data_IF_768042841637
#
_entry.id   IF_768042841637
#
_cell.length_a   1.000
_cell.length_b   1.000
_cell.length_c   1.000
_cell.angle_alpha   90.00
_cell.angle_beta   90.00
_cell.angle_gamma   90.00
#
_symmetry.space_group_name_H-M   'P 1'
#
loop_
_entity.id
_entity.type
_entity.pdbx_description
1 polymer ?
#
# COMPACT_ATOMS: atom_id res chain seq x y z
N UNK A 1 -7.16 2.50 21.91
CA UNK A 1 -6.84 2.21 19.90
C UNK A 1 -5.56 2.98 20.54
N UNK A 2 -4.56 1.81 19.38
CA UNK A 2 -2.87 2.06 19.38
C UNK A 2 -2.95 3.44 18.14
N UNK A 3 -1.99 4.35 18.67
CA UNK A 3 -1.84 5.52 17.54
C UNK A 3 -1.19 5.41 16.77
N UNK A 4 -0.81 4.44 16.58
CA UNK A 4 0.30 3.78 15.22
C UNK A 4 -0.42 2.76 14.10
N UNK A 5 -1.46 2.88 14.18
CA UNK A 5 -2.33 2.13 13.22
C UNK A 5 -3.23 2.82 12.67
N UNK A 6 -3.96 2.26 11.26
CA UNK A 6 -4.89 2.71 10.92
C UNK A 6 -6.16 1.88 11.14
N UNK A 7 -7.22 1.92 11.72
CA UNK A 7 -8.54 1.13 12.23
C UNK A 7 -8.79 0.31 11.12
N UNK A 8 -9.47 -0.95 10.86
CA UNK A 8 -10.21 -1.58 9.88
C UNK A 8 -11.54 -0.82 10.11
N UNK A 9 -11.96 0.16 10.72
CA UNK A 9 -13.06 1.46 10.10
C UNK A 9 -12.70 2.33 9.53
N UNK A 10 -11.51 2.83 9.09
CA UNK A 10 -10.76 3.38 8.71
C UNK A 10 -11.77 4.05 7.28
N UNK A 11 -12.40 5.42 7.24
CA UNK A 11 -12.85 5.74 5.95
C UNK A 11 -12.10 5.98 4.84
N UNK A 12 -12.97 5.22 3.59
CA UNK A 12 -12.30 5.24 2.21
C UNK A 12 -13.42 6.01 1.58
N UNK A 13 -12.72 7.62 1.14
CA UNK A 13 -13.47 7.91 0.31
C UNK A 13 -13.15 8.43 -1.23
N UNK A 14 -13.90 8.44 -2.29
CA UNK A 14 -14.05 8.89 -3.56
C UNK A 14 -14.17 9.81 -3.95
N UNK A 15 -12.90 10.57 -4.47
CA UNK A 15 -12.50 11.69 -5.11
C UNK A 15 -13.75 12.01 -6.21
N UNK A 16 -14.90 12.61 -6.44
CA UNK A 16 -15.77 12.74 -6.77
C UNK A 16 -15.34 14.00 -7.89
N UNK A 17 -14.70 13.51 -9.21
CA UNK A 17 -14.65 14.09 -10.28
C UNK A 17 -14.81 14.21 -11.32
N UNK A 18 -16.04 13.52 -11.70
CA UNK A 18 -16.55 13.03 -12.90
C UNK A 18 -17.38 13.93 -13.54
N UNK A 19 -18.24 15.06 -13.16
CA UNK A 19 -18.91 16.42 -13.80
C UNK A 19 -17.68 17.11 -14.23
N UNK A 20 -16.69 17.72 -13.63
CA UNK A 20 -15.70 18.39 -13.77
C UNK A 20 -14.50 17.84 -14.77
N UNK A 21 -14.31 16.69 -14.74
CA UNK A 21 -13.87 16.47 -16.15
C UNK A 21 -14.35 16.14 -16.96
N UNK A 22 -15.79 15.87 -17.18
CA UNK A 22 -16.63 15.65 -18.40
C UNK A 22 -16.91 17.15 -18.82
N UNK A 23 -17.03 18.28 -18.27
CA UNK A 23 -16.98 19.56 -18.65
C UNK A 23 -15.89 20.42 -19.57
N UNK A 24 -14.45 19.55 -19.23
CA UNK A 24 -13.48 19.64 -19.80
C UNK A 24 -13.43 19.98 -21.56
N UNK A 25 -13.16 20.90 -22.16
CA UNK A 25 -13.03 19.81 -24.24
C UNK A 25 -11.39 19.24 -24.17
N UNK A 26 -11.30 18.98 -25.22
CA UNK A 26 -10.28 17.91 -25.46
C UNK A 26 -8.80 18.08 -25.19
N UNK A 27 -8.66 19.09 -25.48
CA UNK A 27 -7.22 19.90 -25.10
C UNK A 27 -7.10 20.42 -23.74
N UNK A 28 -7.79 20.63 -22.45
CA UNK A 28 -7.75 20.42 -21.24
C UNK A 28 -7.79 19.23 -20.54
N UNK A 29 -8.77 18.22 -21.29
CA UNK A 29 -8.23 16.48 -21.01
C UNK A 29 -6.74 16.01 -21.39
N UNK A 30 -6.15 16.60 -22.26
CA UNK A 30 -4.66 16.13 -22.56
C UNK A 30 -4.11 17.19 -21.80
N UNK A 31 -4.43 18.08 -21.29
CA UNK A 31 -3.04 18.71 -20.75
C UNK A 31 -3.60 18.09 -19.06
N UNK A 32 -4.48 18.13 -18.57
CA UNK A 32 -4.85 17.07 -17.24
C UNK A 32 -3.85 15.78 -17.42
N UNK A 33 -4.21 15.35 -18.50
CA UNK A 33 -3.31 13.92 -18.59
C UNK A 33 -2.08 13.73 -18.17
N UNK A 34 -1.53 14.81 -19.13
CA UNK A 34 0.07 15.12 -18.88
C UNK A 34 0.49 15.67 -17.45
N UNK A 35 -0.47 16.61 -17.11
CA UNK A 35 0.31 16.71 -15.77
C UNK A 35 -0.28 16.20 -14.74
N UNK A 36 -1.36 15.23 -14.86
CA UNK A 36 -1.60 14.23 -13.80
C UNK A 36 -0.39 13.22 -13.77
N UNK A 37 0.26 12.70 -15.28
CA UNK A 37 1.30 11.78 -15.59
C UNK A 37 2.48 11.91 -14.51
N UNK A 38 3.15 13.75 -14.82
CA UNK A 38 3.89 14.17 -14.21
C UNK A 38 3.78 14.63 -13.09
N UNK A 39 2.75 14.83 -12.18
CA UNK A 39 2.70 14.56 -10.44
C UNK A 39 2.49 13.27 -9.98
N UNK A 40 1.99 12.22 -10.55
CA UNK A 40 2.24 11.19 -10.55
C UNK A 40 3.60 10.01 -10.54
N UNK A 41 4.28 10.73 -11.01
CA UNK A 41 6.09 10.36 -11.12
C UNK A 41 6.38 11.53 -9.85
N UNK A 42 6.14 12.71 -10.06
CA UNK A 42 6.54 13.15 -8.91
C UNK A 42 6.48 13.08 -7.63
N UNK A 43 5.75 12.64 -7.59
CA UNK A 43 5.22 12.45 -6.22
C UNK A 43 6.21 10.47 -5.74
N UNK A 44 6.62 10.03 -6.56
CA UNK A 44 7.66 9.30 -6.36
C UNK A 44 8.99 9.45 -5.68
N UNK A 45 9.37 10.56 -5.41
CA UNK A 45 10.65 11.66 -5.38
C UNK A 45 9.77 11.82 -2.94
N UNK A 46 8.88 11.30 -3.22
CA UNK A 46 8.04 11.73 -1.45
C UNK A 46 8.19 10.35 -1.32
N UNK A 47 8.37 9.32 -1.68
CA UNK A 47 8.42 8.18 -1.34
C UNK A 47 9.64 7.63 -0.72
N UNK A 48 10.82 8.34 -1.74
CA UNK A 48 12.22 8.33 -0.99
C UNK A 48 12.71 9.51 0.19
N UNK A 49 11.85 10.60 0.19
CA UNK A 49 12.20 11.55 1.28
C UNK A 49 11.71 11.65 2.51
N UNK A 50 10.88 10.22 2.93
CA UNK A 50 10.37 10.08 4.01
C UNK A 50 10.64 9.11 5.21
N UNK A 51 11.35 8.06 4.60
CA UNK A 51 11.77 7.11 5.08
C UNK A 51 12.66 6.10 4.72
N UNK A 52 13.72 5.28 4.85
CA UNK A 52 14.76 4.58 4.49
C UNK A 52 13.62 3.63 4.03
N UNK A 53 13.19 3.21 4.95
CA UNK A 53 12.28 1.96 4.13
C UNK A 53 11.37 2.00 3.25
N UNK A 54 10.71 2.98 3.21
CA UNK A 54 9.61 3.47 2.01
C UNK A 54 9.28 3.04 1.05
N UNK A 55 10.67 3.12 0.23
CA UNK A 55 11.00 2.88 -1.56
C UNK A 55 10.41 1.23 -1.57
N UNK A 56 11.14 0.88 -0.61
CA UNK A 56 11.31 -0.88 -0.23
C UNK A 56 9.42 -1.79 -0.36
N UNK A 57 9.08 -0.64 0.96
CA UNK A 57 7.80 -1.00 1.47
C UNK A 57 6.62 -0.58 0.21
N UNK A 58 6.58 0.05 -0.48
CA UNK A 58 6.09 0.99 -1.10
C UNK A 58 6.28 0.17 -2.47
N UNK A 59 7.49 -0.79 -3.32
CA UNK A 59 7.58 -1.13 -4.02
C UNK A 59 7.02 -2.61 -4.08
N UNK A 60 7.39 -3.12 -2.59
CA UNK A 60 6.92 -4.18 -2.70
C UNK A 60 5.38 -4.51 -3.04
N UNK A 61 4.10 -3.86 -2.10
CA UNK A 61 2.80 -3.66 -1.88
C UNK A 61 2.78 -3.53 -3.44
N UNK A 62 3.10 -2.36 -3.98
CA UNK A 62 2.84 -2.01 -5.95
C UNK A 62 3.24 -3.19 -6.75
N UNK A 63 3.73 -3.97 -6.20
CA UNK A 63 4.40 -5.40 -7.26
C UNK A 63 3.64 -6.52 -7.06
N UNK A 64 3.32 -6.14 -5.75
CA UNK A 64 1.53 -7.27 -5.14
C UNK A 64 0.76 -7.33 -5.76
N UNK A 65 0.28 -6.36 -5.62
CA UNK A 65 -1.26 -5.65 -6.33
C UNK A 65 -1.50 -5.30 -7.81
N UNK A 66 0.07 -5.32 -8.43
CA UNK A 66 -0.09 -5.65 -9.73
C UNK A 66 -0.09 -6.75 -10.31
N UNK A 67 0.59 -8.28 -9.71
CA UNK A 67 0.40 -9.30 -9.79
C UNK A 67 -0.81 -9.69 -9.53
N UNK A 68 -1.23 -10.22 -8.58
CA UNK A 68 -2.64 -10.54 -8.46
C UNK A 68 -3.56 -9.27 -8.04
N UNK A 69 -5.10 -10.07 -8.25
CA UNK A 69 -5.92 -9.21 -7.45
C UNK A 69 -6.14 -9.54 -6.09
N UNK A 70 -7.09 -8.16 -5.46
CA UNK A 70 -6.98 -8.21 -4.22
C UNK A 70 -8.42 -9.39 -3.74
N UNK A 71 -8.60 -10.17 -4.71
CA UNK A 71 -9.38 -11.25 -4.56
C UNK A 71 -9.22 -12.62 -4.31
N UNK A 72 -7.87 -13.04 -5.61
CA UNK A 72 -7.24 -13.47 -5.12
C UNK A 72 -6.29 -13.52 -3.99
N UNK A 73 -5.57 -12.62 -3.92
CA UNK A 73 -5.10 -12.26 -2.44
C UNK A 73 -5.51 -12.76 -1.30
N UNK A 74 -6.63 -12.65 -1.32
CA UNK A 74 -7.92 -13.07 -0.24
C UNK A 74 -8.13 -14.35 0.30
N UNK A 75 -8.27 -15.29 -1.33
CA UNK A 75 -8.27 -16.33 -0.85
C UNK A 75 -7.18 -17.04 -0.47
N UNK A 76 -6.02 -16.32 -1.45
CA UNK A 76 -4.21 -16.97 -0.42
C UNK A 76 -4.09 -17.18 0.74
N UNK A 77 -4.30 -15.81 1.07
CA UNK A 77 -4.27 -15.28 2.64
C UNK A 77 -5.05 -16.22 3.46
N UNK A 78 -6.48 -16.35 3.19
CA UNK A 78 -7.27 -17.25 3.98
C UNK A 78 -7.03 -18.71 3.80
N UNK A 79 -6.86 -19.31 3.06
CA UNK A 79 -6.78 -20.49 2.68
C UNK A 79 -5.05 -20.90 2.82
N UNK A 80 -4.51 -20.89 2.36
CA UNK A 80 -2.62 -21.13 2.57
C UNK A 80 -2.03 -20.40 3.71
N UNK A 81 -2.21 -19.19 3.89
CA UNK A 81 -1.19 -18.44 5.13
C UNK A 81 -1.97 -18.22 6.24
N UNK A 82 -3.07 -18.64 6.60
CA UNK A 82 -3.71 -18.75 7.60
C UNK A 82 -4.07 -17.52 8.43
N UNK A 83 -4.41 -16.38 7.41
CA UNK A 83 -4.99 -14.97 7.72
C UNK A 83 -6.68 -15.52 8.47
N UNK A 84 -6.93 -14.08 9.70
CA UNK A 84 -8.57 -13.98 9.51
C UNK A 84 -8.81 -13.08 8.54
N UNK A 85 -10.20 -13.01 8.43
CA UNK A 85 -10.56 -11.82 7.12
C UNK A 85 -10.41 -10.68 7.99
N UNK A 86 -10.58 -10.18 8.95
CA UNK A 86 -9.48 -9.12 9.90
C UNK A 86 -8.69 -8.58 9.83
N UNK A 87 -7.83 -9.59 9.78
CA UNK A 87 -6.22 -9.42 9.48
C UNK A 87 -5.86 -9.32 8.22
N UNK A 88 -6.46 -9.52 6.78
CA UNK A 88 -6.42 -9.22 5.43
C UNK A 88 -6.74 -8.03 5.70
N UNK A 89 -8.24 -7.70 5.89
CA UNK A 89 -8.25 -6.42 6.05
C UNK A 89 -7.85 -5.24 6.95
N UNK A 90 -6.90 -5.71 7.58
CA UNK A 90 -5.82 -4.68 8.27
C UNK A 90 -4.59 -4.45 7.77
N UNK A 91 -4.29 -5.83 6.27
CA UNK A 91 -3.27 -5.62 5.97
C UNK A 91 -3.50 -4.62 4.43
N UNK A 92 -4.82 -4.34 3.99
CA UNK A 92 -5.42 -3.89 3.03
C UNK A 92 -5.25 -2.47 3.80
N UNK A 93 -5.89 -2.14 4.65
CA UNK A 93 -5.72 -0.55 5.40
C UNK A 93 -4.60 -0.12 5.45
N UNK A 94 -3.70 -1.20 5.93
CA UNK A 94 -2.25 -0.74 6.11
C UNK A 94 -1.55 -0.15 4.87
N UNK A 95 -1.69 -0.67 3.70
CA UNK A 95 -1.20 -0.84 2.36
C UNK A 95 -1.83 0.78 1.55
N UNK A 96 -3.12 0.87 1.81
CA UNK A 96 -3.82 2.17 1.39
C UNK A 96 -3.39 3.21 2.19
N UNK A 97 -2.98 3.07 3.23
CA UNK A 97 -2.05 4.14 3.91
C UNK A 97 -0.78 4.37 3.33
N UNK A 98 -0.21 3.48 3.14
CA UNK A 98 1.31 3.69 2.65
C UNK A 98 1.09 4.24 1.09
N UNK A 99 0.19 3.98 0.51
CA UNK A 99 -0.02 4.54 -0.59
C UNK A 99 -0.83 5.67 -0.62
N UNK A 100 -1.65 6.45 0.02
CA UNK A 100 -1.76 7.35 0.60
C UNK A 100 -1.11 8.94 1.09
N UNK A 101 -0.14 8.39 1.95
CA UNK A 101 0.81 9.23 2.61
C UNK A 101 2.41 8.51 1.62
N UNK A 102 2.49 8.54 0.59
CA UNK A 102 3.66 7.48 -0.02
C UNK A 102 4.79 6.87 0.66
N UNK A 103 4.21 6.38 2.17
CA UNK A 103 5.24 6.33 3.52
C UNK A 103 5.28 5.60 4.21
N UNK A 104 5.34 4.92 5.26
CA UNK A 104 4.74 4.22 6.37
C UNK A 104 4.62 5.25 7.68
N UNK A 105 4.44 6.84 7.23
CA UNK A 105 4.35 7.19 8.49
C UNK A 105 2.93 8.81 7.73
N UNK A 106 2.62 9.10 9.08
CA UNK A 106 1.21 9.97 8.32
C UNK A 106 1.77 11.27 7.84
N UNK A 107 1.10 11.43 7.30
CA UNK A 107 1.39 13.30 6.41
C UNK A 107 0.99 13.96 7.13
N UNK A 108 -0.33 13.75 8.37
CA UNK A 108 -0.51 14.72 8.90
C UNK A 108 -0.12 13.88 10.56
N UNK A 109 0.98 15.26 10.87
CA UNK A 109 0.87 13.88 12.42
C UNK A 109 2.26 13.65 12.51
N UNK A 110 3.16 13.26 11.47
CA UNK A 110 4.32 12.70 11.75
C UNK A 110 5.02 11.76 12.47
N UNK A 111 3.96 10.59 12.50
CA UNK A 111 3.63 9.17 13.41
C UNK A 111 4.06 8.41 12.63
N UNK A 112 5.03 7.20 12.76
CA UNK A 112 4.98 5.69 11.84
C UNK A 112 3.72 5.75 12.36
N UNK A 113 3.30 4.48 11.38
CA UNK A 113 2.05 3.31 11.15
C UNK A 113 2.30 2.07 11.07
N UNK A 114 2.32 0.69 11.46
CA UNK A 114 2.18 -0.44 11.04
C UNK A 114 0.98 -1.35 10.78
N UNK A 115 1.08 -1.90 10.26
CA UNK A 115 0.45 -3.10 10.02
C UNK A 115 -0.64 -3.20 11.15
N UNK A 116 -1.73 -3.31 11.23
CA UNK A 116 -2.96 -3.93 12.65
C UNK A 116 -3.21 -5.31 12.95
N UNK A 117 -1.44 -5.86 12.64
CA UNK A 117 -1.36 -7.81 12.56
C UNK A 117 -0.49 -7.80 13.81
N UNK A 118 0.06 -9.05 14.04
CA UNK A 118 0.39 -9.52 14.65
C UNK A 118 1.92 -9.70 13.47
N UNK A 119 3.45 -8.79 14.30
CA UNK A 119 4.46 -9.08 13.22
C UNK A 119 4.85 -10.60 13.19
N UNK A 120 4.76 -11.39 14.25
CA UNK A 120 5.38 -13.27 13.92
C UNK A 120 4.80 -13.65 13.01
N UNK A 121 2.97 -13.17 12.88
CA UNK A 121 2.50 -13.73 12.15
C UNK A 121 2.69 -13.35 10.85
N UNK A 122 2.74 -12.07 10.47
CA UNK A 122 3.07 -11.03 9.37
C UNK A 122 4.44 -11.88 8.46
N UNK A 123 5.64 -12.24 9.64
CA UNK A 123 6.98 -12.21 9.28
C UNK A 123 6.91 -13.94 8.19
N UNK A 124 5.94 -14.07 9.31
CA UNK A 124 5.74 -16.23 8.72
C UNK A 124 4.95 -16.39 7.99
N UNK A 125 4.27 -15.31 7.50
CA UNK A 125 2.89 -15.84 6.57
C UNK A 125 2.94 -14.85 5.21
N UNK A 126 4.43 -13.72 5.27
CA UNK A 126 4.16 -13.00 4.21
C UNK A 126 5.18 -13.71 2.95
N UNK A 127 5.71 -14.21 2.93
CA UNK A 127 5.80 -14.61 1.85
C UNK A 127 5.05 -16.02 0.98
N UNK A 128 3.63 -16.42 1.83
CA UNK A 128 2.72 -17.24 1.61
C UNK A 128 2.42 -16.78 0.29
N UNK A 129 1.61 -15.80 0.87
CA UNK A 129 0.96 -14.99 -0.06
C UNK A 129 1.69 -13.70 -0.97
N UNK A 130 2.88 -13.37 -1.25
CA UNK A 130 3.73 -12.72 -2.23
C UNK A 130 3.65 -13.62 -3.20
N UNK A 131 3.62 -12.78 -4.62
CA UNK A 131 3.95 -13.76 -5.63
C UNK A 131 4.75 -14.18 -6.13
N UNK A 132 5.00 -15.47 -6.41
CA UNK A 132 6.43 -16.34 -6.87
C UNK A 132 7.62 -15.35 -7.21
N UNK A 133 7.43 -14.60 -8.22
CA UNK A 133 8.02 -13.66 -9.07
C UNK A 133 8.78 -12.34 -7.55
N UNK A 134 8.22 -12.88 -6.31
CA UNK A 134 8.64 -11.97 -5.46
C UNK A 134 9.60 -12.39 -4.60
N UNK A 135 9.28 -13.48 -4.14
CA UNK A 135 9.96 -14.65 -3.44
C UNK A 135 11.15 -14.67 -3.94
N UNK A 136 12.23 -14.17 -4.04
CA UNK A 136 13.44 -14.22 -4.65
C UNK A 136 14.95 -14.26 -3.55
N UNK A 137 15.58 -14.52 -4.07
CA UNK A 137 16.90 -15.55 -2.63
C UNK A 137 17.15 -13.95 -2.24
N UNK A 138 17.39 -12.79 -3.40
CA UNK A 138 18.43 -11.60 -2.63
C UNK A 138 17.14 -10.14 -2.03
N UNK A 139 16.02 -10.91 -1.78
CA UNK A 139 14.69 -9.51 -1.18
C UNK A 139 14.14 -10.66 0.15
N UNK A 140 14.25 -10.24 0.69
CA UNK A 140 13.90 -10.68 1.66
C UNK A 140 12.61 -9.73 2.54
N UNK A 141 11.44 -10.30 2.02
CA UNK A 141 10.00 -9.22 2.55
C UNK A 141 10.37 -8.81 4.18
N UNK A 142 10.89 -10.16 4.97
CA UNK A 142 10.64 -10.15 6.37
C UNK A 142 11.69 -9.27 6.77
N UNK A 143 12.92 -9.43 6.40
CA UNK A 143 13.97 -8.21 6.42
C UNK A 143 13.61 -6.96 6.74
N UNK A 144 12.32 -6.71 5.67
CA UNK A 144 11.70 -5.36 5.48
C UNK A 144 11.11 -4.89 6.50
N UNK A 145 9.99 -5.91 7.04
CA UNK A 145 8.90 -5.81 8.19
C UNK A 145 9.26 -6.30 9.50
N UNK A 146 10.78 -6.52 9.87
CA UNK A 146 11.65 -6.28 10.74
C UNK A 146 11.88 -5.20 11.78
N UNK A 147 11.89 -3.69 10.52
CA UNK A 147 11.97 -2.73 10.92
C UNK A 147 10.59 -1.90 10.93
N UNK A 148 9.80 -2.67 10.61
CA UNK A 148 8.78 -1.74 10.32
C UNK A 148 7.99 -2.13 11.18
N UNK A 149 7.00 -3.29 11.50
CA UNK A 149 6.55 -4.12 12.50
C UNK A 149 7.22 -3.74 13.87
#
# INVERSE_FOLDING_TARGET
MSKFIYPNTTPIILLDCQNAFKDLTEKEKLYAHYLSRASWYGGLIDVVQNSPESPLIFSLLHRLFLTDSVKDLKETALTKCGFSEEEFLAFLIYACGVFFNCANYKSSGHSKFIPDLSKEKLLKNIECFLPKSLQRKKFSPKKLFETVA
#
